data_IF_728417171364
#
_entry.id   IF_728417171364
#
_cell.length_a   1.000
_cell.length_b   1.000
_cell.length_c   1.000
_cell.angle_alpha   90.00
_cell.angle_beta   90.00
_cell.angle_gamma   90.00
#
_symmetry.space_group_name_H-M   'P 1'
#
loop_
_entity.id
_entity.type
_entity.pdbx_description
1 polymer ?
#
# COMPACT_ATOMS: atom_id res chain seq x y z
N UNK A 1 26.27 8.43 8.78
CA UNK A 1 25.45 7.24 8.34
C UNK A 1 24.58 7.09 7.29
N UNK A 2 25.15 6.65 5.91
CA UNK A 2 23.99 6.98 4.59
C UNK A 2 23.97 5.33 3.64
N UNK A 3 23.23 4.89 4.23
CA UNK A 3 22.48 3.75 3.95
C UNK A 3 21.31 3.96 3.45
N UNK A 4 20.50 4.59 2.30
CA UNK A 4 19.08 4.29 2.27
C UNK A 4 18.56 2.66 2.11
N UNK A 5 18.13 2.31 3.30
CA UNK A 5 17.33 1.25 3.69
C UNK A 5 16.48 0.87 2.84
N UNK A 6 16.35 0.95 1.71
CA UNK A 6 15.21 0.62 0.74
C UNK A 6 14.67 -1.16 0.73
N UNK A 7 13.37 -0.58 0.57
CA UNK A 7 12.59 -1.81 1.08
C UNK A 7 12.36 -3.09 -0.39
N UNK A 8 13.38 -2.27 -1.31
CA UNK A 8 13.57 -3.30 -2.88
C UNK A 8 14.20 -4.38 -2.82
N UNK A 9 15.35 -5.18 -2.10
CA UNK A 9 15.49 -6.49 -2.13
C UNK A 9 14.36 -7.59 -1.58
N UNK A 10 13.44 -6.47 -0.68
CA UNK A 10 12.34 -7.93 -0.07
C UNK A 10 11.20 -7.65 -1.30
N UNK A 11 11.33 -7.15 -2.54
CA UNK A 11 10.29 -6.87 -3.52
C UNK A 11 10.41 -8.62 -4.32
N UNK A 12 9.60 -9.65 -4.61
CA UNK A 12 9.45 -10.36 -4.83
C UNK A 12 8.88 -10.62 -6.23
N UNK A 13 9.11 -10.99 -7.50
CA UNK A 13 8.50 -11.57 -8.45
C UNK A 13 7.75 -12.35 -8.34
N UNK A 14 6.10 -12.13 -8.33
CA UNK A 14 4.66 -12.97 -8.40
C UNK A 14 5.39 -14.50 -9.03
N UNK A 15 4.95 -15.43 -7.54
CA UNK A 15 5.14 -16.82 -7.95
C UNK A 15 4.18 -17.38 -7.82
N UNK A 16 3.12 -17.59 -9.23
CA UNK A 16 1.94 -18.45 -9.37
C UNK A 16 0.85 -18.25 -8.66
N UNK A 17 0.48 -18.93 -7.81
CA UNK A 17 -0.81 -18.89 -7.03
C UNK A 17 -1.08 -18.01 -5.43
N UNK A 18 0.05 -17.46 -5.29
CA UNK A 18 0.33 -16.80 -4.00
C UNK A 18 -1.00 -16.22 -4.07
N UNK A 19 -1.85 -15.80 -3.10
CA UNK A 19 -3.17 -15.04 -2.46
C UNK A 19 -2.16 -13.57 -2.06
N UNK A 20 -2.75 -12.84 -3.36
CA UNK A 20 -2.41 -11.54 -3.49
C UNK A 20 -2.61 -10.57 -2.14
N UNK A 21 -2.24 -9.68 -2.12
CA UNK A 21 -2.51 -8.87 -0.68
C UNK A 21 -3.27 -8.00 -0.86
N UNK A 22 -3.98 -8.15 0.60
CA UNK A 22 -5.03 -6.93 0.03
C UNK A 22 -4.65 -5.73 1.40
N UNK A 23 -4.98 -4.30 0.82
CA UNK A 23 -4.27 -2.69 1.59
C UNK A 23 -5.95 -2.25 1.72
N UNK A 24 -6.19 -1.82 2.75
CA UNK A 24 -7.31 -0.84 2.86
C UNK A 24 -6.61 0.55 2.66
N UNK A 25 -7.18 0.99 2.01
CA UNK A 25 -7.18 2.60 1.72
C UNK A 25 -8.04 3.46 2.22
N UNK A 26 -7.81 4.33 3.31
CA UNK A 26 -8.77 5.59 3.66
C UNK A 26 -9.85 6.19 2.84
N UNK A 27 -11.04 6.76 2.34
CA UNK A 27 -11.26 7.11 1.65
C UNK A 27 -11.04 8.69 0.67
N UNK A 28 -10.46 9.25 1.58
CA UNK A 28 -9.91 10.50 1.61
C UNK A 28 -8.74 10.54 0.95
N UNK A 29 -7.58 9.43 1.49
CA UNK A 29 -6.54 8.86 0.43
C UNK A 29 -6.80 8.56 -1.00
N UNK A 30 -7.57 7.43 -0.97
CA UNK A 30 -8.40 7.49 -2.21
C UNK A 30 -8.25 8.31 -3.52
N UNK A 31 -9.16 9.35 -2.84
CA UNK A 31 -9.39 10.09 -3.86
C UNK A 31 -8.10 11.15 -3.66
N UNK A 32 -7.44 11.35 -2.60
CA UNK A 32 -6.65 12.68 -2.72
C UNK A 32 -5.13 11.71 -3.43
N UNK A 33 -5.11 10.77 -3.95
CA UNK A 33 -3.59 9.61 -4.34
C UNK A 33 -4.27 8.91 -5.83
N UNK A 34 -5.17 9.25 -6.16
CA UNK A 34 -5.62 8.16 -6.86
C UNK A 34 -4.69 7.55 -7.97
N UNK A 35 -3.77 8.24 -8.39
CA UNK A 35 -2.10 7.32 -8.96
C UNK A 35 -1.81 6.29 -8.30
N UNK A 36 -1.39 6.09 -6.93
CA UNK A 36 -1.11 5.46 -5.70
C UNK A 36 -2.14 3.90 -5.76
N UNK A 37 -3.24 4.11 -6.05
CA UNK A 37 -4.19 3.32 -5.93
C UNK A 37 -4.43 2.33 -7.19
N UNK A 38 -4.40 2.98 -8.40
CA UNK A 38 -4.46 3.06 -9.94
C UNK A 38 -3.41 1.96 -9.70
N UNK A 39 -1.58 2.37 -9.24
CA UNK A 39 -0.66 1.54 -9.62
C UNK A 39 -0.33 0.51 -8.85
N UNK A 40 -1.08 0.22 -7.76
CA UNK A 40 -1.32 -1.15 -6.67
C UNK A 40 -1.87 -1.55 -7.56
N UNK A 41 -3.51 -1.43 -7.97
CA UNK A 41 -4.69 -2.46 -8.80
C UNK A 41 -3.86 -2.85 -9.74
N UNK A 42 -2.99 -2.22 -10.26
CA UNK A 42 -1.90 -2.41 -11.84
C UNK A 42 -1.11 -3.65 -11.28
N UNK A 43 -0.59 -3.49 -10.18
CA UNK A 43 0.56 -4.68 -9.66
C UNK A 43 0.05 -5.67 -9.05
N UNK A 44 -1.67 -6.15 -8.98
CA UNK A 44 -2.69 -6.90 -8.58
C UNK A 44 -2.64 -6.88 -7.06
N UNK A 45 -2.56 -6.03 -6.54
CA UNK A 45 -2.85 -5.93 -5.49
C UNK A 45 -4.14 -5.85 -4.98
N UNK A 46 -5.44 -6.70 -3.93
CA UNK A 46 -6.40 -6.18 -3.53
C UNK A 46 -6.55 -4.98 -2.83
N UNK A 47 -7.20 -3.81 -3.44
CA UNK A 47 -7.56 -2.61 -2.32
C UNK A 47 -9.04 -2.48 -2.22
N UNK A 48 -8.93 -2.12 -0.91
CA UNK A 48 -10.47 -1.63 -0.71
C UNK A 48 -10.27 -0.25 -0.18
N UNK A 49 -11.46 0.24 -0.27
CA UNK A 49 -11.21 1.61 -0.01
C UNK A 49 -12.49 1.59 1.11
N UNK A 50 -12.25 2.19 2.62
CA UNK A 50 -13.24 2.37 3.38
C UNK A 50 -12.52 3.68 4.29
N UNK A 51 -13.36 4.06 4.74
CA UNK A 51 -13.21 5.25 5.72
C UNK A 51 -12.46 4.76 7.33
N UNK A 52 -11.54 5.29 7.42
CA UNK A 52 -10.32 4.77 8.38
C UNK A 52 -10.63 6.03 9.31
N UNK A 53 -10.81 5.70 10.55
CA UNK A 53 -10.36 6.83 11.88
C UNK A 53 -9.27 7.39 11.79
N UNK A 54 -8.19 6.39 11.71
CA UNK A 54 -7.13 7.09 12.20
C UNK A 54 -6.30 6.39 10.61
N UNK A 55 -4.77 7.19 9.70
CA UNK A 55 -4.12 6.37 8.76
C UNK A 55 -4.59 6.57 7.67
N UNK A 56 -3.42 6.39 6.74
CA UNK A 56 -3.88 6.46 5.30
C UNK A 56 -3.77 4.90 4.46
N UNK A 57 -3.07 4.26 4.91
CA UNK A 57 -3.21 3.15 4.48
C UNK A 57 -3.20 1.81 5.56
N UNK A 58 -3.51 0.61 5.49
CA UNK A 58 -3.69 -0.54 6.63
C UNK A 58 -3.13 -1.65 5.54
N UNK A 59 -2.03 -2.43 5.99
CA UNK A 59 -1.63 -3.11 4.97
C UNK A 59 -1.44 -4.47 5.72
N UNK A 60 -1.65 -4.91 7.46
CA UNK A 60 -2.25 -5.80 8.43
C UNK A 60 -2.47 -5.39 9.83
N UNK A 61 -2.75 -6.23 10.59
CA UNK A 61 -2.98 -6.04 11.97
C UNK A 61 -1.93 -5.00 12.55
N UNK A 62 -0.95 -5.75 12.38
CA UNK A 62 -0.08 -4.95 13.56
C UNK A 62 1.15 -3.77 11.82
N UNK A 63 0.42 -3.01 11.15
CA UNK A 63 1.39 -2.20 10.23
C UNK A 63 0.12 -1.51 9.45
N UNK A 64 -0.02 0.04 9.69
CA UNK A 64 -0.30 1.01 9.16
C UNK A 64 0.48 2.24 8.41
N UNK A 65 0.64 2.66 7.36
CA UNK A 65 1.37 3.56 6.76
C UNK A 65 0.71 4.93 6.20
N UNK A 66 1.02 5.84 6.81
CA UNK A 66 0.86 7.49 6.84
C UNK A 66 1.69 8.12 5.58
N UNK A 67 1.16 8.98 4.42
CA UNK A 67 1.95 9.39 2.86
C UNK A 67 2.12 10.94 3.90
N UNK A 68 3.38 11.36 3.37
CA UNK A 68 3.32 12.69 3.86
C UNK A 68 3.95 12.98 2.33
N UNK A 69 3.43 14.14 2.05
CA UNK A 69 4.41 14.88 0.79
C UNK A 69 5.18 15.56 1.03
N UNK A 70 6.75 16.42 0.60
CA UNK A 70 7.47 16.65 1.14
C UNK A 70 7.33 18.63 1.06
#
# INVERSE_FOLDING_TARGET
MSGTETLMPYLKEKKGDEQEPTIIVDSREASSAEKIVKGLREKGVNVKIEPLEKGDYILSDACAVERKRV
#
